data_IF_387792966081
#
_entry.id   IF_387792966081
#
_cell.length_a   1.000
_cell.length_b   1.000
_cell.length_c   1.000
_cell.angle_alpha   90.00
_cell.angle_beta   90.00
_cell.angle_gamma   90.00
#
_symmetry.space_group_name_H-M   'P 1'
#
loop_
_entity.id
_entity.type
_entity.pdbx_description
1 polymer ?
#
# COMPACT_ATOMS: atom_id res chain seq x y z
N UNK A 1 -12.47 18.38 4.63
CA UNK A 1 -11.75 17.00 3.65
C UNK A 1 -10.90 16.51 4.66
N UNK A 2 -9.89 15.30 4.01
CA UNK A 2 -8.94 15.34 5.14
C UNK A 2 -8.18 16.56 4.84
N UNK A 3 -7.87 17.45 5.89
CA UNK A 3 -7.32 18.82 5.86
C UNK A 3 -7.54 18.97 7.34
N UNK A 4 -6.06 19.84 7.44
CA UNK A 4 -5.86 20.43 9.12
C UNK A 4 -5.27 19.37 9.95
N UNK A 5 -5.17 19.20 11.19
CA UNK A 5 -4.62 18.19 11.60
C UNK A 5 -4.14 16.66 11.80
N UNK A 6 -5.21 16.12 11.23
CA UNK A 6 -5.30 14.78 11.11
C UNK A 6 -4.46 14.27 9.89
N UNK A 7 -4.78 15.46 8.78
CA UNK A 7 -3.70 15.20 7.58
C UNK A 7 -1.88 15.36 8.12
N UNK A 8 -1.78 16.78 8.46
CA UNK A 8 -0.72 16.88 9.48
C UNK A 8 -0.11 15.50 10.32
N UNK A 9 -1.07 14.52 11.02
CA UNK A 9 -0.23 13.15 11.84
C UNK A 9 -0.32 12.50 10.35
N UNK A 10 -1.15 12.31 9.06
CA UNK A 10 -0.78 11.49 8.36
C UNK A 10 0.27 11.64 7.42
N UNK A 11 0.63 13.04 7.33
CA UNK A 11 1.60 13.34 6.62
C UNK A 11 3.39 12.52 7.81
N UNK A 12 3.58 12.46 8.44
CA UNK A 12 4.45 11.64 9.64
C UNK A 12 4.06 10.13 9.37
N UNK A 13 3.35 9.60 8.36
CA UNK A 13 2.82 8.24 8.49
C UNK A 13 3.51 8.03 7.07
N UNK A 14 3.82 6.17 7.34
CA UNK A 14 4.18 6.15 5.87
C UNK A 14 3.45 4.73 5.51
N UNK A 15 2.97 4.84 4.27
CA UNK A 15 1.76 4.20 4.02
C UNK A 15 2.95 3.04 2.95
N UNK A 16 2.89 2.15 3.13
CA UNK A 16 3.14 0.67 2.00
C UNK A 16 1.91 -0.02 1.24
N UNK A 17 1.61 0.08 -0.01
CA UNK A 17 0.35 -0.60 -0.55
C UNK A 17 1.08 -1.77 -1.33
N UNK A 18 1.20 -2.80 -0.83
CA UNK A 18 1.55 -4.31 -1.59
C UNK A 18 0.12 -5.04 -1.98
N UNK A 19 0.65 -5.27 -3.65
CA UNK A 19 -0.91 -6.03 -3.75
C UNK A 19 -0.59 -7.04 -5.31
N UNK A 20 -1.18 -8.17 -5.42
CA UNK A 20 -0.89 -9.12 -6.33
C UNK A 20 -1.75 -8.53 -7.73
N UNK A 21 -1.41 -9.11 -9.19
CA UNK A 21 -1.41 -9.05 -10.27
C UNK A 21 -2.63 -10.09 -11.10
N UNK A 22 -3.10 -11.23 -9.89
CA UNK A 22 -3.73 -12.21 -10.24
C UNK A 22 -5.28 -11.55 -10.06
N UNK A 23 -5.55 -13.08 -10.01
CA UNK A 23 -7.27 -12.83 -10.08
C UNK A 23 -7.59 -12.20 -9.01
N UNK A 24 -8.68 -11.31 -9.54
CA UNK A 24 -9.60 -10.69 -8.06
C UNK A 24 -9.36 -9.32 -7.51
N UNK A 25 -7.68 -9.06 -8.29
CA UNK A 25 -7.03 -7.58 -8.08
C UNK A 25 -7.95 -6.57 -8.58
N UNK A 26 -7.19 -5.87 -8.37
CA UNK A 26 -7.67 -3.93 -9.18
C UNK A 26 -6.49 -3.38 -9.47
N UNK A 27 -4.96 -3.30 -9.51
CA UNK A 27 -4.23 -2.95 -9.74
C UNK A 27 -4.39 -1.05 -9.45
N UNK A 28 -5.16 -0.47 -10.41
CA UNK A 28 -5.51 0.77 -10.40
C UNK A 28 -6.07 1.26 -9.09
N UNK A 29 -6.48 0.79 -8.41
CA UNK A 29 -7.15 1.23 -6.78
C UNK A 29 -5.83 1.97 -5.90
N UNK A 30 -4.91 0.78 -5.66
CA UNK A 30 -3.35 1.09 -5.31
C UNK A 30 -2.68 1.98 -6.09
N UNK A 31 -2.36 2.59 -6.92
CA UNK A 31 -2.06 3.41 -7.54
C UNK A 31 -2.57 4.68 -7.51
N UNK A 32 -3.84 4.77 -7.57
CA UNK A 32 -4.75 6.13 -7.76
C UNK A 32 -5.06 6.41 -6.25
N UNK A 33 -4.77 5.62 -5.09
CA UNK A 33 -4.15 5.77 -3.66
C UNK A 33 -3.20 6.38 -3.41
N UNK A 34 -2.05 6.29 -3.92
CA UNK A 34 -0.95 6.36 -3.61
C UNK A 34 -0.41 7.77 -4.43
N UNK A 35 -1.32 7.81 -5.71
CA UNK A 35 -1.57 9.60 -6.26
C UNK A 35 -2.13 10.50 -5.11
N UNK A 36 -3.54 9.94 -4.50
CA UNK A 36 -3.89 10.89 -3.66
C UNK A 36 -3.49 11.09 -2.20
N UNK A 37 -2.63 10.03 -2.28
CA UNK A 37 -1.68 10.42 -1.01
C UNK A 37 -0.72 11.24 -1.49
N UNK A 38 0.23 10.62 -2.23
CA UNK A 38 1.36 11.97 -2.59
C UNK A 38 0.91 13.21 -2.74
N UNK A 39 -0.33 13.32 -3.59
CA UNK A 39 -0.47 14.64 -3.92
C UNK A 39 -0.69 15.85 -2.12
N UNK A 40 -1.09 15.38 -1.48
CA UNK A 40 -1.43 15.43 -0.59
C UNK A 40 0.18 15.17 0.67
N UNK A 41 1.39 14.80 0.30
CA UNK A 41 2.30 15.06 0.90
C UNK A 41 2.69 14.14 1.91
N UNK A 42 1.77 12.69 1.45
CA UNK A 42 1.67 11.73 2.68
C UNK A 42 2.75 10.58 2.18
N UNK A 43 3.97 9.93 2.55
CA UNK A 43 4.73 9.37 1.69
C UNK A 43 4.27 7.89 1.85
N UNK A 44 4.44 7.21 0.49
CA UNK A 44 3.90 5.92 0.70
C UNK A 44 4.53 5.78 -0.21
N UNK A 45 5.35 4.15 -0.14
CA UNK A 45 5.15 3.31 -1.57
C UNK A 45 4.12 2.20 -2.40
N UNK A 46 4.31 1.68 -3.81
CA UNK A 46 3.41 0.97 -3.96
C UNK A 46 4.60 0.11 -4.31
N UNK A 47 4.37 -1.66 -4.01
CA UNK A 47 4.77 -2.61 -4.21
C UNK A 47 3.77 -3.90 -5.06
N UNK A 48 3.92 -3.85 -6.37
CA UNK A 48 3.70 -4.81 -7.01
C UNK A 48 4.00 -6.43 -7.13
N UNK A 49 3.33 -7.40 -6.34
CA UNK A 49 3.91 -8.63 -6.87
C UNK A 49 3.87 -9.57 -7.98
N UNK A 50 3.23 -9.27 -9.22
CA UNK A 50 3.19 -9.38 -10.15
C UNK A 50 1.93 -11.05 -10.26
N UNK A 51 1.95 -11.03 -11.41
CA UNK A 51 0.28 -12.13 -11.70
C UNK A 51 -0.02 -13.14 -11.06
N UNK A 52 1.52 -13.63 -11.07
CA UNK A 52 0.95 -15.34 -9.91
C UNK A 52 0.22 -14.68 -8.20
N UNK A 53 0.39 -13.51 -7.89
CA UNK A 53 -0.47 -13.23 -6.70
C UNK A 53 -1.79 -13.00 -6.60
N UNK A 54 -2.66 -13.52 -6.34
CA UNK A 54 -4.11 -13.00 -6.39
C UNK A 54 -4.39 -12.52 -4.97
N UNK A 55 -6.10 -11.83 -5.49
CA UNK A 55 -6.85 -11.19 -4.16
C UNK A 55 -6.71 -12.43 -3.18
N UNK A 56 -6.24 -13.12 -2.54
CA UNK A 56 -6.22 -14.58 -1.48
C UNK A 56 -4.75 -14.65 -0.45
N UNK A 57 -5.62 -14.98 0.73
CA UNK A 57 -5.01 -15.78 1.50
C UNK A 57 -3.43 -16.16 1.67
N UNK A 58 -2.87 -16.91 0.86
CA UNK A 58 -1.71 -17.66 0.66
C UNK A 58 -0.90 -16.42 -0.13
N UNK A 59 -1.16 -15.54 -0.82
CA UNK A 59 -0.80 -13.93 -1.08
C UNK A 59 -0.39 -13.47 -0.04
N UNK A 60 -1.12 -13.32 0.77
CA UNK A 60 -1.38 -11.84 1.96
C UNK A 60 -0.22 -12.76 3.03
N UNK A 61 -0.23 -14.01 3.17
CA UNK A 61 0.46 -14.78 4.60
C UNK A 61 2.28 -14.78 3.70
N UNK A 62 2.34 -14.35 2.16
CA UNK A 62 3.63 -14.85 2.05
C UNK A 62 4.25 -12.88 2.10
N UNK A 63 3.51 -12.54 1.60
CA UNK A 63 3.83 -10.55 1.76
C UNK A 63 3.99 -9.97 3.41
N UNK A 64 3.16 -10.79 4.38
CA UNK A 64 3.04 -10.04 5.41
C UNK A 64 4.25 -9.88 5.98
N UNK A 65 5.35 -11.16 6.17
CA UNK A 65 6.22 -11.36 7.01
C UNK A 65 7.51 -9.88 6.16
N UNK A 66 7.66 -10.25 5.20
CA UNK A 66 8.68 -9.57 4.61
C UNK A 66 8.18 -8.09 4.56
N UNK A 67 7.17 -7.21 4.80
CA UNK A 67 7.19 -6.07 5.07
C UNK A 67 7.54 -5.92 6.29
N UNK A 68 6.84 -7.10 7.46
CA UNK A 68 6.77 -6.36 9.05
C UNK A 68 8.65 -6.22 9.01
N UNK A 69 9.06 -7.15 8.70
CA UNK A 69 10.94 -7.44 8.71
C UNK A 69 11.21 -6.13 7.93
N UNK A 70 10.66 -5.47 7.00
CA UNK A 70 11.01 -3.80 6.45
C UNK A 70 11.07 -2.91 7.25
N UNK A 71 9.86 -2.90 7.61
CA UNK A 71 9.01 -1.82 8.77
C UNK A 71 9.50 -1.64 9.97
N UNK A 72 9.62 -2.94 11.03
CA UNK A 72 10.18 -2.68 12.30
C UNK A 72 11.52 -3.35 12.50
N UNK A 73 12.38 -3.60 11.46
CA UNK A 73 13.86 -3.56 11.97
C UNK A 73 14.38 -2.71 12.29
#
# INVERSE_FOLDING_TARGET
GLDGPMLEVLQTRFFVLPFGQGRWENPSESWRMAEVLGAKGVPNRVDPWGKDYDHDWPTWREMLPLYLDDLVA
#
